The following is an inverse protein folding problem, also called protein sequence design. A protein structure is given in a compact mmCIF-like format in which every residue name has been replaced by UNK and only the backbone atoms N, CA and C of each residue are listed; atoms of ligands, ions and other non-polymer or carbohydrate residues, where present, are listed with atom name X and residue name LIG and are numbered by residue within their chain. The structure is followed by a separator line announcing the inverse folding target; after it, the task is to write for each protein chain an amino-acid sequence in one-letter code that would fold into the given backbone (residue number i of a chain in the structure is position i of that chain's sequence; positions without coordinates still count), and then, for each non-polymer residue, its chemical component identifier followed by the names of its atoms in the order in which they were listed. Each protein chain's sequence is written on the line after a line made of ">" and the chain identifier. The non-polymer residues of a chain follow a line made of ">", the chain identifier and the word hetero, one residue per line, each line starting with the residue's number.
data_IF_580623257132
#
_entry.id   IF_580623257132
#
_cell.length_a   1.000
_cell.length_b   1.000
_cell.length_c   1.000
_cell.angle_alpha   90.00
_cell.angle_beta   90.00
_cell.angle_gamma   90.00
#
_symmetry.space_group_name_H-M   'P 1'
#
loop_
_entity.id
_entity.type
_entity.pdbx_description
1 polymer ?
#
# COMPACT_ATOMS: atom_id res chain seq x y z
N UNK A 1 1.82 -18.64 -26.79
CA UNK A 1 2.42 -17.89 -25.47
C UNK A 1 1.80 -16.75 -25.42
N UNK A 2 0.99 -16.62 -24.34
CA UNK A 2 -0.09 -15.52 -23.74
C UNK A 2 0.86 -14.40 -23.42
N UNK A 3 1.00 -13.40 -24.22
CA UNK A 3 1.61 -11.75 -23.77
C UNK A 3 0.69 -11.35 -22.48
N UNK A 4 0.77 -11.75 -21.52
CA UNK A 4 0.15 -11.11 -20.07
C UNK A 4 0.33 -9.42 -20.66
N UNK A 5 -0.11 -9.10 -20.95
CA UNK A 5 -0.06 -7.60 -21.04
C UNK A 5 -0.61 -6.72 -20.11
N UNK A 6 0.77 -5.91 -19.87
CA UNK A 6 1.32 -5.23 -18.55
C UNK A 6 0.72 -4.21 -18.34
N UNK A 7 -0.76 -4.52 -17.52
CA UNK A 7 -2.10 -3.55 -17.46
C UNK A 7 -1.36 -2.34 -16.56
N UNK A 8 -0.28 -2.07 -16.59
CA UNK A 8 0.44 -1.11 -15.09
C UNK A 8 1.09 0.10 -16.63
N UNK A 9 0.13 1.30 -15.47
CA UNK A 9 0.61 2.52 -16.24
C UNK A 9 2.04 3.28 -16.25
N UNK A 10 2.62 2.46 -15.17
CA UNK A 10 3.79 3.16 -14.68
C UNK A 10 4.78 1.60 -14.09
N UNK A 11 6.15 1.69 -14.22
CA UNK A 11 7.17 1.08 -13.64
C UNK A 11 7.31 1.25 -12.62
N UNK A 12 7.12 -0.49 -11.66
CA UNK A 12 7.33 -0.71 -10.25
C UNK A 12 8.57 -0.62 -9.66
N UNK A 13 8.85 -0.21 -8.96
CA UNK A 13 10.33 -0.08 -8.70
C UNK A 13 11.00 -0.87 -6.80
N UNK A 14 11.16 -2.21 -6.55
CA UNK A 14 11.41 -2.74 -5.40
C UNK A 14 11.73 -1.75 -4.34
N UNK A 15 10.70 -1.98 -3.36
CA UNK A 15 10.89 -1.40 -1.63
C UNK A 15 10.66 -1.96 -0.92
N UNK A 16 11.60 -2.02 0.09
CA UNK A 16 11.92 -2.95 1.44
C UNK A 16 11.67 -2.25 2.76
N UNK A 17 11.40 -0.56 3.16
CA UNK A 17 11.28 0.56 3.94
C UNK A 17 10.55 -0.14 5.26
N UNK A 18 10.31 -0.13 6.01
CA UNK A 18 9.65 -0.33 6.90
C UNK A 18 8.85 0.52 7.47
N UNK A 19 7.40 0.37 7.90
CA UNK A 19 6.16 1.76 7.54
C UNK A 19 4.88 1.19 8.82
N UNK A 20 4.62 1.86 9.06
CA UNK A 20 3.81 2.27 9.70
C UNK A 20 2.28 2.55 8.89
N UNK A 21 1.47 1.76 9.06
CA UNK A 21 0.12 1.65 8.14
C UNK A 21 -1.31 1.97 9.14
N UNK A 22 -2.04 3.06 8.29
CA UNK A 22 -3.44 2.80 9.17
C UNK A 22 -4.49 2.38 8.14
N UNK A 23 -5.01 2.10 8.30
CA UNK A 23 -6.59 1.72 7.61
C UNK A 23 -7.94 2.13 7.91
N UNK A 24 -8.55 2.95 7.05
CA UNK A 24 -10.02 3.12 7.64
C UNK A 24 -10.36 3.93 9.29
N UNK A 25 -9.26 4.51 9.32
CA UNK A 25 -9.25 5.48 10.91
C UNK A 25 -9.24 4.39 11.67
N UNK A 26 -9.36 3.17 12.16
CA UNK A 26 -9.27 2.52 13.56
C UNK A 26 -8.01 1.06 13.31
N UNK A 27 -7.25 0.66 12.38
CA UNK A 27 -6.99 -0.30 11.70
C UNK A 27 -5.51 -0.26 11.46
N UNK A 28 -4.11 -0.54 12.30
CA UNK A 28 -2.96 0.18 12.60
C UNK A 28 -2.29 -1.54 12.62
N UNK A 29 -0.69 -1.03 11.86
CA UNK A 29 0.05 -2.03 11.56
C UNK A 29 1.36 -2.16 11.32
N UNK A 30 2.37 -2.37 11.86
CA UNK A 30 3.33 -2.35 11.28
C UNK A 30 3.60 -3.65 9.69
N UNK A 31 4.18 -3.20 8.79
CA UNK A 31 4.66 -3.56 7.23
C UNK A 31 5.65 -2.94 6.43
N UNK A 32 5.96 -3.42 5.82
CA UNK A 32 6.96 -3.54 4.89
C UNK A 32 6.38 -2.89 3.08
N UNK A 33 7.27 -1.71 2.69
CA UNK A 33 6.91 -2.05 1.27
C UNK A 33 7.47 -3.30 0.21
N UNK A 34 6.40 -3.77 -0.57
CA UNK A 34 7.53 -4.67 -1.75
C UNK A 34 7.16 -3.90 -2.64
N UNK A 35 6.85 -3.38 -3.02
CA UNK A 35 7.02 -2.55 -4.70
C UNK A 35 6.02 -0.85 -4.59
N UNK A 36 7.17 0.43 -5.15
CA UNK A 36 6.10 1.69 -5.22
C UNK A 36 6.33 2.12 -6.66
N UNK A 37 5.41 2.79 -7.15
CA UNK A 37 5.59 3.60 -8.33
C UNK A 37 5.56 5.15 -7.74
N UNK A 38 5.21 5.87 -8.98
CA UNK A 38 4.75 7.32 -8.28
C UNK A 38 3.17 7.59 -8.17
N UNK A 39 2.18 6.74 -8.95
CA UNK A 39 0.77 6.83 -8.11
C UNK A 39 0.25 5.15 -7.83
N UNK A 40 1.45 4.47 -7.15
CA UNK A 40 0.51 3.25 -5.98
C UNK A 40 1.77 2.62 -5.79
N UNK A 41 1.31 1.49 -4.76
CA UNK A 41 2.11 1.16 -4.29
C UNK A 41 1.78 -0.21 -3.74
N UNK A 42 2.62 -1.10 -3.29
CA UNK A 42 2.27 -2.58 -2.65
C UNK A 42 2.61 -2.65 -1.54
N UNK A 43 2.62 -3.02 -0.37
CA UNK A 43 2.90 -3.45 1.10
C UNK A 43 2.26 -4.71 1.91
N UNK A 44 3.00 -5.17 2.32
CA UNK A 44 2.73 -6.14 3.24
C UNK A 44 2.71 -6.24 4.50
N UNK A 45 1.47 -6.42 5.55
CA UNK A 45 1.61 -6.31 6.88
C UNK A 45 0.86 -7.16 7.52
N UNK A 46 1.26 -8.48 8.16
CA UNK A 46 0.65 -9.59 9.08
C UNK A 46 0.31 -8.92 10.28
N UNK A 47 0.47 -7.93 10.58
CA UNK A 47 -0.61 -7.11 11.80
C UNK A 47 -1.46 -6.74 11.51
N UNK A 48 -1.62 -6.34 10.56
CA UNK A 48 -2.98 -5.50 9.63
C UNK A 48 -4.18 -6.41 9.61
N UNK A 49 -3.29 -7.43 9.16
CA UNK A 49 -4.44 -8.31 8.67
C UNK A 49 -4.93 -9.33 9.73
N UNK A 50 -3.76 -9.43 10.47
CA UNK A 50 -4.26 -9.94 12.31
C UNK A 50 -5.60 -8.99 12.63
N UNK A 51 -5.42 -7.82 12.40
CA UNK A 51 -6.88 -6.88 13.39
C UNK A 51 -8.16 -7.30 12.00
N UNK A 52 -8.00 -7.57 10.71
CA UNK A 52 -9.02 -7.91 9.94
C UNK A 52 -9.56 -9.20 9.48
N UNK A 53 -11.39 -8.69 9.91
CA UNK A 53 -12.24 -9.68 9.56
C UNK A 53 -12.04 -10.32 8.10
N UNK A 54 -11.40 -11.63 7.56
CA UNK A 54 -11.10 -11.98 6.06
C UNK A 54 -12.36 -11.81 5.54
N UNK A 55 -13.48 -11.96 6.14
CA UNK A 55 -14.75 -11.66 5.39
C UNK A 55 -15.96 -10.71 5.21
N UNK A 56 -14.78 -9.61 5.69
CA UNK A 56 -14.73 -7.87 5.43
C UNK A 56 -14.11 -7.50 4.93
N UNK A 57 -13.14 -8.09 4.21
CA UNK A 57 -11.80 -7.50 3.29
C UNK A 57 -12.61 -6.78 1.91
N UNK A 58 -13.69 -7.54 1.27
CA UNK A 58 -14.24 -6.43 0.45
C UNK A 58 -14.79 -5.09 0.95
N UNK A 59 -15.58 -5.04 2.39
CA UNK A 59 -15.98 -3.71 3.04
C UNK A 59 -14.83 -2.79 2.97
N UNK A 60 -13.46 -3.03 3.33
CA UNK A 60 -12.30 -2.16 3.30
C UNK A 60 -12.05 -1.80 2.00
N UNK A 61 -12.15 -2.20 0.56
CA UNK A 61 -11.90 -1.45 -0.65
C UNK A 61 -12.14 -0.55 -0.82
N UNK A 62 -11.28 0.58 -1.47
CA UNK A 62 -11.86 1.80 -1.74
C UNK A 62 -11.57 3.24 -0.46
N UNK A 63 -11.41 2.07 0.88
CA UNK A 63 -11.23 3.03 2.11
C UNK A 63 -9.62 3.77 2.21
N UNK A 64 -9.34 4.75 2.89
CA UNK A 64 -8.37 5.38 3.05
C UNK A 64 -7.51 4.80 3.94
N UNK A 65 -6.32 4.93 3.04
CA UNK A 65 -4.96 3.70 4.12
C UNK A 65 -3.71 5.48 4.06
N UNK A 66 -3.33 5.81 4.92
CA UNK A 66 -2.22 6.54 5.32
C UNK A 66 -1.34 5.96 5.78
N UNK A 67 -0.05 5.92 5.24
CA UNK A 67 1.25 5.46 6.00
C UNK A 67 2.27 6.51 6.36
N UNK A 68 3.06 6.17 7.48
CA UNK A 68 3.67 7.26 8.23
C UNK A 68 4.65 6.69 8.10
N UNK A 69 5.58 7.56 7.30
CA UNK A 69 7.79 7.71 7.57
C UNK A 69 7.81 8.91 8.33
N UNK A 70 9.19 9.10 8.97
CA UNK A 70 9.96 10.06 9.82
C UNK A 70 9.81 11.20 8.70
N UNK A 71 10.01 11.20 7.59
CA UNK A 71 10.25 12.18 6.94
C UNK A 71 8.83 12.58 5.72
N UNK A 72 8.14 11.70 5.67
CA UNK A 72 6.44 12.02 4.84
C UNK A 72 5.35 11.21 5.47
N UNK A 73 4.54 11.66 4.90
CA UNK A 73 2.98 10.81 4.95
C UNK A 73 2.33 10.80 3.74
N UNK A 74 1.96 9.47 3.65
CA UNK A 74 1.35 9.28 2.57
C UNK A 74 -0.05 8.90 2.75
N UNK A 75 -0.97 9.45 1.58
CA UNK A 75 -2.64 9.34 1.93
C UNK A 75 -2.68 9.09 0.20
N UNK A 76 -3.36 7.63 0.29
CA UNK A 76 -4.02 6.55 -0.45
C UNK A 76 -5.18 5.79 -0.44
N UNK A 77 -5.92 5.07 -1.48
CA UNK A 77 -6.87 4.31 -1.29
C UNK A 77 -6.75 2.81 -1.63
N UNK A 78 -7.27 2.27 -0.90
CA UNK A 78 -7.17 0.36 -1.13
C UNK A 78 -7.68 0.26 -2.49
N UNK A 79 -7.29 -0.65 -3.44
CA UNK A 79 -7.63 -1.19 -4.66
C UNK A 79 -7.07 -2.65 -4.77
N UNK A 80 -6.43 -3.64 -3.62
CA UNK A 80 -7.02 -4.81 -3.78
C UNK A 80 -6.13 -5.57 -2.23
N UNK A 81 -6.61 -6.52 -1.79
CA UNK A 81 -6.03 -7.56 -0.95
C UNK A 81 -5.39 -8.29 -1.44
N UNK A 82 -4.75 -9.25 -1.26
CA UNK A 82 -4.13 -10.61 -0.91
C UNK A 82 -4.27 -10.85 0.56
N UNK A 83 -5.20 -11.44 1.03
CA UNK A 83 -5.54 -12.20 2.11
C UNK A 83 -4.27 -13.29 2.35
N UNK A 84 -3.76 -14.05 1.55
CA UNK A 84 -2.94 -15.11 1.51
C UNK A 84 -1.49 -14.90 1.64
N UNK A 85 -1.34 -13.76 0.96
CA UNK A 85 -0.05 -13.15 1.49
C UNK A 85 0.46 -12.00 1.87
N UNK A 86 -0.94 -11.64 2.82
CA UNK A 86 -1.21 -9.88 3.50
C UNK A 86 -0.60 -9.47 2.82
N UNK A 87 -0.78 -8.84 1.86
CA UNK A 87 -0.32 -8.29 0.90
C UNK A 87 -1.57 -7.51 0.50
N UNK A 88 -1.28 -5.77 0.67
CA UNK A 88 -2.59 -4.32 0.22
C UNK A 88 -2.01 -3.57 -0.56
N UNK A 89 -2.46 -3.74 -1.48
CA UNK A 89 -2.16 -2.13 -2.98
C UNK A 89 -3.20 -1.80 -2.88
N UNK A 90 -2.23 -0.46 -3.11
CA UNK A 90 -3.11 1.10 -2.76
C UNK A 90 -2.59 2.32 -4.31
N UNK A 91 -3.70 3.05 -4.23
CA UNK A 91 -3.03 4.00 -5.65
C UNK A 91 -2.80 4.93 -4.62
N UNK A 92 -1.86 5.60 -4.59
CA UNK A 92 -1.44 7.51 -4.14
C UNK A 92 -2.36 8.40 -4.14
N UNK A 93 -2.78 9.03 -3.75
CA UNK A 93 -3.99 10.37 -3.70
C UNK A 93 -2.72 11.68 -3.53
N UNK A 94 -2.04 11.34 -2.51
CA UNK A 94 -1.28 12.53 -1.47
C UNK A 94 -0.13 12.00 -1.68
N UNK A 95 0.92 13.04 -1.12
CA UNK A 95 2.66 12.67 -0.31
C UNK A 95 2.69 14.13 0.22
N UNK A 96 2.92 14.18 1.93
CA UNK A 96 3.44 15.47 2.32
C UNK A 96 4.45 15.97 1.95
N UNK A 97 5.65 15.32 1.25
CA UNK A 97 7.00 15.44 0.28
C UNK A 97 7.02 14.61 -0.37
N UNK A 98 6.69 15.59 -1.53
CA UNK A 98 7.10 14.72 -2.84
C UNK A 98 8.82 14.57 -3.09
N UNK A 99 9.85 15.34 -2.68
CA UNK A 99 11.07 14.95 -2.81
C UNK A 99 11.56 13.61 -2.18
N UNK A 100 11.17 13.30 -0.97
CA UNK A 100 11.24 12.37 -0.02
C UNK A 100 10.58 11.00 -0.40
N UNK A 101 9.79 11.08 -1.22
CA UNK A 101 8.89 9.96 -2.37
C UNK A 101 9.54 9.64 -3.40
N UNK A 102 9.94 10.70 -4.47
CA UNK A 102 10.76 10.06 -4.94
C UNK A 102 12.00 9.82 -5.09
N UNK A 103 12.39 10.36 -4.10
CA UNK A 103 14.10 9.04 -3.21
C UNK A 103 13.74 7.75 -2.88
N UNK A 104 12.19 7.12 -2.88
CA UNK A 104 12.16 6.09 -2.37
C UNK A 104 11.32 5.12 -3.65
N UNK A 105 10.91 6.27 -4.26
CA UNK A 105 10.25 5.40 -5.37
C UNK A 105 11.32 5.34 -6.92
#
# INVERSE_FOLDING_TARGET
>A
MDQISERRLEPRRPCRKPIMVSLAYGIHGRGSFIDISNSGLLLRSEELFRRINPKRLSLLMHHELRIMLPSLVIEGQVVRFDAASCCLAASIRQVSNQPAWSGLA
#
